data_IF_594757511439
#
_entry.id   IF_594757511439
#
_cell.length_a   1.000
_cell.length_b   1.000
_cell.length_c   1.000
_cell.angle_alpha   90.00
_cell.angle_beta   90.00
_cell.angle_gamma   90.00
#
_symmetry.space_group_name_H-M   'P 1'
#
loop_
_entity.id
_entity.type
_entity.pdbx_description
1 polymer ?
#
# COMPACT_ATOMS: atom_id res chain seq x y z
N UNK A 1 7.59 -0.99 4.47
CA UNK A 1 7.72 -1.35 3.42
C UNK A 1 6.53 -2.57 3.50
N UNK A 2 7.47 -3.42 4.40
CA UNK A 2 7.14 -5.20 4.33
C UNK A 2 5.66 -5.18 4.75
N UNK A 3 4.96 -3.95 5.32
CA UNK A 3 3.61 -3.98 6.33
C UNK A 3 2.42 -3.88 4.78
N UNK A 4 3.34 -2.61 3.54
CA UNK A 4 2.00 -2.62 3.10
C UNK A 4 1.80 -3.56 2.05
N UNK A 5 3.23 -4.62 1.44
CA UNK A 5 3.02 -5.79 1.16
C UNK A 5 2.08 -6.88 1.56
N UNK A 6 1.65 -6.75 2.89
CA UNK A 6 0.93 -7.98 3.61
C UNK A 6 -0.49 -7.48 3.45
N UNK A 7 -0.54 -6.07 3.38
CA UNK A 7 -2.02 -5.50 3.67
C UNK A 7 -2.39 -5.66 1.87
N UNK A 8 -1.56 -5.53 0.60
CA UNK A 8 -1.91 -5.52 -0.51
C UNK A 8 -2.07 -6.78 -1.09
N UNK A 9 -1.17 -7.81 -0.33
CA UNK A 9 -1.09 -9.23 -0.63
C UNK A 9 -2.54 -9.79 0.03
N UNK A 10 -2.87 -9.64 1.35
CA UNK A 10 -4.18 -10.00 1.90
C UNK A 10 -5.62 -9.39 0.47
N UNK A 11 -5.53 -8.27 0.48
CA UNK A 11 -6.67 -7.22 -0.18
C UNK A 11 -6.65 -7.80 -1.76
N UNK A 12 -5.23 -8.26 -2.16
CA UNK A 12 -5.40 -9.33 -3.78
C UNK A 12 -6.06 -10.59 -3.44
N UNK A 13 -5.50 -11.18 -2.36
CA UNK A 13 -6.31 -12.80 -1.92
C UNK A 13 -7.63 -12.61 -2.03
N UNK A 14 -8.18 -11.26 -1.28
CA UNK A 14 -9.67 -11.13 -1.16
C UNK A 14 -10.67 -11.03 -2.66
N UNK A 15 -10.15 -10.31 -3.59
CA UNK A 15 -10.26 -9.72 -4.37
C UNK A 15 -10.24 -10.79 -5.60
N UNK A 16 -9.38 -11.14 -5.87
CA UNK A 16 -9.08 -11.84 -6.93
C UNK A 16 -9.96 -13.62 -6.54
N UNK A 17 -9.05 -14.25 -5.03
CA UNK A 17 -9.63 -15.78 -5.51
C UNK A 17 -11.29 -16.01 -4.41
N UNK A 18 -12.05 -14.51 -4.26
CA UNK A 18 -13.25 -14.25 -3.68
C UNK A 18 -13.09 -14.97 -2.39
N UNK A 19 -12.19 -14.76 -1.33
CA UNK A 19 -11.73 -15.38 -0.03
C UNK A 19 -12.62 -14.24 1.29
N UNK A 20 -13.56 -14.48 1.61
CA UNK A 20 -14.09 -13.63 2.51
C UNK A 20 -13.13 -13.98 4.26
N UNK A 21 -12.13 -12.92 4.62
CA UNK A 21 -11.00 -12.95 5.59
C UNK A 21 -11.89 -12.02 6.81
N UNK A 22 -12.16 -12.53 7.78
CA UNK A 22 -12.57 -11.98 8.86
C UNK A 22 -11.68 -11.16 9.28
N UNK A 23 -11.94 -9.53 9.96
CA UNK A 23 -11.07 -8.77 10.43
C UNK A 23 -10.06 -9.33 11.18
N UNK A 24 -9.95 -10.05 12.09
CA UNK A 24 -9.62 -10.67 12.96
C UNK A 24 -8.05 -11.29 12.70
N UNK A 25 -8.65 -11.85 11.27
CA UNK A 25 -7.81 -13.12 10.79
C UNK A 25 -6.61 -11.69 9.75
N UNK A 26 -7.04 -11.56 9.56
CA UNK A 26 -6.23 -10.23 8.71
C UNK A 26 -5.17 -9.64 9.54
N UNK A 27 -5.56 -8.89 10.79
CA UNK A 27 -4.62 -8.64 11.73
C UNK A 27 -3.94 -9.36 11.73
N UNK A 28 -3.93 -11.02 12.67
CA UNK A 28 -3.38 -11.78 12.93
C UNK A 28 -2.67 -12.30 11.66
N UNK A 29 -2.57 -12.35 10.49
CA UNK A 29 -1.75 -12.23 9.42
C UNK A 29 -0.64 -11.17 9.41
N UNK A 30 -1.23 -9.89 9.39
CA UNK A 30 -0.46 -8.59 9.00
C UNK A 30 0.55 -8.59 10.62
N UNK A 31 0.56 -8.85 11.67
CA UNK A 31 0.81 -9.43 12.73
C UNK A 31 2.03 -10.27 12.53
N UNK A 32 1.86 -11.15 12.10
CA UNK A 32 2.53 -12.52 12.11
C UNK A 32 3.78 -12.31 10.93
N UNK A 33 3.16 -11.61 10.01
CA UNK A 33 3.82 -11.14 8.66
C UNK A 33 5.41 -10.52 9.02
N UNK A 34 5.31 -9.54 10.36
CA UNK A 34 5.84 -7.84 10.20
C UNK A 34 6.71 -8.76 10.97
N UNK A 35 6.08 -9.45 12.06
CA UNK A 35 7.18 -10.25 13.12
C UNK A 35 7.96 -11.36 12.11
N UNK A 36 7.75 -12.27 11.14
CA UNK A 36 8.40 -12.85 10.48
C UNK A 36 9.37 -12.39 9.78
N UNK A 37 8.96 -11.02 8.97
CA UNK A 37 10.54 -10.21 7.92
C UNK A 37 10.95 -9.98 8.81
N UNK A 38 10.43 -9.15 10.09
CA UNK A 38 11.80 -8.26 10.84
C UNK A 38 13.07 -9.31 11.25
N UNK A 39 12.33 -10.79 11.61
CA UNK A 39 12.86 -11.58 12.09
C UNK A 39 14.18 -12.12 10.94
N UNK A 40 13.59 -12.02 9.35
CA UNK A 40 14.44 -12.68 8.25
C UNK A 40 15.32 -11.17 8.11
N UNK A 41 15.03 -9.95 8.43
CA UNK A 41 15.88 -8.78 8.06
C UNK A 41 16.73 -8.91 9.11
N UNK A 42 17.10 -9.48 10.14
CA UNK A 42 18.18 -9.11 11.29
C UNK A 42 19.16 -10.24 10.58
N UNK A 43 18.29 -11.53 10.15
CA UNK A 43 19.32 -12.82 9.76
C UNK A 43 20.14 -12.21 8.14
N UNK A 44 19.58 -11.78 7.56
CA UNK A 44 20.05 -11.33 5.99
C UNK A 44 20.92 -9.59 6.46
N UNK A 45 20.90 -9.09 7.31
CA UNK A 45 21.52 -8.32 7.72
C UNK A 45 23.08 -8.74 8.21
N UNK A 46 23.29 -10.02 8.41
CA UNK A 46 24.78 -10.90 8.87
C UNK A 46 25.08 -11.47 7.88
N UNK A 47 24.59 -11.14 6.17
CA UNK A 47 25.33 -12.06 5.23
C UNK A 47 25.49 -11.20 4.24
N UNK A 48 25.07 -10.26 4.31
CA UNK A 48 25.61 -8.94 3.25
C UNK A 48 25.43 -7.60 2.70
N UNK A 49 26.42 -6.65 2.93
CA UNK A 49 26.62 -5.55 2.76
C UNK A 49 26.63 -4.87 1.59
N UNK A 50 26.26 -5.84 0.60
CA UNK A 50 26.68 -5.01 -0.52
C UNK A 50 25.48 -4.82 -1.52
N UNK A 51 24.11 -4.51 -0.99
CA UNK A 51 23.10 -4.29 -2.09
C UNK A 51 22.68 -3.02 -1.84
N UNK A 52 22.87 -1.55 -2.38
CA UNK A 52 22.43 -0.94 -2.92
C UNK A 52 21.48 -0.25 -3.15
N UNK A 53 20.37 -1.29 -3.20
CA UNK A 53 18.53 -1.11 -3.14
C UNK A 53 18.21 -0.75 -1.93
N UNK A 54 18.78 0.08 -1.14
CA UNK A 54 17.75 0.29 0.17
C UNK A 54 17.04 2.08 -0.57
N UNK A 55 15.60 1.55 0.04
CA UNK A 55 15.33 2.72 -0.10
C UNK A 55 15.61 4.19 0.52
N UNK A 56 15.82 5.05 -0.78
CA UNK A 56 15.56 6.51 0.05
C UNK A 56 14.43 7.42 0.55
N UNK A 57 15.11 7.71 1.57
CA UNK A 57 13.46 8.69 1.92
C UNK A 57 14.13 9.99 0.96
N UNK A 58 12.34 10.46 0.55
CA UNK A 58 12.38 11.98 0.20
C UNK A 58 12.85 13.13 1.26
N UNK A 59 13.86 13.86 0.41
CA UNK A 59 14.34 14.93 0.93
C UNK A 59 13.20 16.22 1.48
N UNK A 60 13.52 17.16 2.52
CA UNK A 60 12.36 18.06 2.81
C UNK A 60 11.05 17.77 3.07
N UNK A 61 10.04 18.05 2.77
CA UNK A 61 8.63 18.14 3.30
C UNK A 61 7.56 17.43 2.11
N UNK A 62 8.71 16.62 1.58
CA UNK A 62 7.69 16.06 0.34
C UNK A 62 7.50 14.23 1.07
N UNK A 63 6.36 14.08 1.10
CA UNK A 63 5.57 13.17 1.50
C UNK A 63 5.34 11.83 0.31
N UNK A 64 6.06 10.70 0.77
CA UNK A 64 5.88 9.50 -0.22
C UNK A 64 4.45 8.97 -0.41
N UNK A 65 3.99 8.61 -1.59
CA UNK A 65 2.34 7.98 -1.24
C UNK A 65 2.68 6.84 -2.41
N UNK A 66 2.64 6.09 -1.69
CA UNK A 66 2.63 4.40 -2.51
C UNK A 66 1.16 4.10 -2.60
N UNK A 67 0.71 3.98 -4.17
CA UNK A 67 -0.75 3.73 -4.07
C UNK A 67 -0.59 2.27 -5.18
N UNK A 68 -1.91 1.56 -5.29
CA UNK A 68 -2.29 0.60 -6.36
C UNK A 68 -4.09 0.34 -6.24
N UNK A 69 -4.43 -0.48 -6.91
CA UNK A 69 -5.75 -0.77 -7.34
C UNK A 69 -6.05 -1.74 -7.88
N UNK A 70 -6.80 -2.40 -7.30
CA UNK A 70 -7.53 -3.77 -8.11
C UNK A 70 -9.10 -4.02 -8.90
N UNK A 71 -8.63 -3.98 -9.80
CA UNK A 71 -10.34 -4.24 -10.98
C UNK A 71 -11.08 -4.95 -10.81
N UNK A 72 -12.35 -5.62 -10.75
CA UNK A 72 -13.03 -6.74 -11.08
C UNK A 72 -13.82 -6.10 -12.57
N UNK A 73 -13.43 -7.00 -13.63
CA UNK A 73 -14.16 -6.76 -14.27
C UNK A 73 -15.50 -7.08 -14.82
N UNK A 74 -15.67 -8.34 -14.17
CA UNK A 74 -17.51 -9.23 -13.58
C UNK A 74 -18.64 -7.96 -13.08
N UNK A 75 -17.93 -7.67 -12.30
CA UNK A 75 -18.76 -6.36 -11.50
C UNK A 75 -18.68 -4.67 -11.65
N UNK A 76 -17.62 -4.92 -12.59
CA UNK A 76 -17.30 -3.36 -12.63
C UNK A 76 -16.96 -2.35 -11.57
N UNK A 77 -16.52 -3.09 -10.62
CA UNK A 77 -15.51 -2.64 -9.21
C UNK A 77 -14.12 -2.28 -9.22
N UNK A 78 -13.57 -1.71 -8.10
CA UNK A 78 -12.15 -1.11 -8.15
C UNK A 78 -12.40 -0.95 -6.54
N UNK A 79 -10.83 -1.35 -5.91
CA UNK A 79 -10.48 -0.50 -4.91
C UNK A 79 -9.12 -0.06 -4.69
N UNK A 80 -8.77 0.62 -4.28
CA UNK A 80 -7.85 1.90 -4.25
C UNK A 80 -7.44 0.86 -2.87
N UNK A 81 -5.59 1.39 -2.87
CA UNK A 81 -4.82 1.27 -1.52
C UNK A 81 -4.33 2.38 -1.68
N UNK A 82 -3.90 2.98 -0.57
CA UNK A 82 -2.74 3.94 -0.40
C UNK A 82 -2.62 4.46 0.59
N UNK A 83 -1.15 4.19 0.90
CA UNK A 83 -0.20 4.48 1.95
C UNK A 83 0.93 5.91 1.87
N UNK A 84 0.66 6.68 3.01
CA UNK A 84 1.80 7.79 3.16
C UNK A 84 2.58 7.91 4.21
N UNK A 85 4.19 8.34 3.38
CA UNK A 85 5.11 8.33 4.08
C UNK A 85 5.76 9.26 4.87
N UNK A 86 6.31 9.47 5.57
CA UNK A 86 6.88 11.04 5.67
C UNK A 86 8.89 10.06 5.50
N UNK A 87 9.67 11.57 5.21
CA UNK A 87 11.43 10.95 5.29
C UNK A 87 11.84 9.79 5.99
N UNK A 88 11.00 9.80 7.33
CA UNK A 88 11.28 8.97 8.20
C UNK A 88 10.87 7.53 8.18
N UNK A 89 9.62 7.89 7.43
CA UNK A 89 9.14 5.87 6.92
C UNK A 89 8.13 5.74 7.73
N UNK A 90 7.62 7.19 8.79
CA UNK A 90 6.43 6.23 9.31
C UNK A 90 4.91 7.23 8.52
N UNK A 91 4.34 5.91 8.59
CA UNK A 91 2.63 6.14 7.88
C UNK A 91 2.11 7.54 8.34
N UNK A 92 1.97 8.51 7.85
CA UNK A 92 1.13 9.58 7.87
C UNK A 92 0.20 9.40 7.95
N UNK A 93 -0.58 8.79 6.84
CA UNK A 93 -1.75 8.09 6.71
C UNK A 93 -1.85 6.81 5.40
N UNK A 94 -3.26 6.20 5.70
CA UNK A 94 -3.59 5.17 4.87
C UNK A 94 -5.13 5.30 4.15
N UNK A 95 -5.10 4.41 2.88
CA UNK A 95 -6.55 4.70 2.66
C UNK A 95 -6.76 3.13 1.86
N UNK A 96 -8.10 2.80 2.32
CA UNK A 96 -8.49 1.90 1.19
C UNK A 96 -10.14 2.12 1.20
N UNK A 97 -10.32 2.24 -0.43
CA UNK A 97 -11.27 2.74 -1.17
C UNK A 97 -12.39 2.21 -1.87
N UNK A 98 -13.12 1.68 -1.88
CA UNK A 98 -14.24 1.06 -2.55
C UNK A 98 -14.84 1.92 -4.03
N UNK A 99 -15.24 1.63 -4.91
CA UNK A 99 -15.17 1.77 -6.24
C UNK A 99 -16.33 1.35 -6.79
N UNK A 100 -17.80 1.51 -7.13
CA UNK A 100 -18.54 1.03 -7.80
C UNK A 100 -18.63 2.03 -9.38
N UNK A 101 -19.14 0.97 -10.33
CA UNK A 101 -19.61 1.16 -11.00
C UNK A 101 -18.35 1.85 -12.13
N UNK A 102 -17.14 1.32 -12.50
CA UNK A 102 -15.53 1.10 -12.67
C UNK A 102 -16.58 0.78 -14.48
N UNK A 103 -16.12 1.49 -15.23
CA UNK A 103 -16.29 0.71 -16.99
C UNK A 103 -14.59 -0.14 -17.22
N UNK A 104 -13.90 0.52 -16.65
CA UNK A 104 -12.07 -0.20 -17.04
C UNK A 104 -11.09 -0.16 -15.93
N UNK A 105 -10.39 -0.63 -16.47
CA UNK A 105 -9.08 -0.81 -15.25
C UNK A 105 -8.09 0.52 -15.07
N UNK A 106 -8.65 1.32 -16.54
CA UNK A 106 -7.84 3.08 -16.53
C UNK A 106 -8.53 4.02 -16.16
N UNK A 107 -9.74 4.07 -16.10
CA UNK A 107 -10.93 4.35 -14.92
C UNK A 107 -10.46 4.27 -14.05
N UNK A 108 -9.95 3.02 -13.55
CA UNK A 108 -9.87 2.76 -11.76
C UNK A 108 -8.49 3.23 -11.63
N UNK A 109 -7.30 3.42 -12.48
CA UNK A 109 -6.46 3.54 -12.04
C UNK A 109 -6.27 4.81 -11.74
N UNK A 110 -7.52 6.08 -12.76
CA UNK A 110 -7.08 7.45 -12.83
C UNK A 110 -7.83 8.00 -11.44
N UNK A 111 -8.79 6.75 -11.04
CA UNK A 111 -9.62 7.26 -9.59
C UNK A 111 -8.71 6.99 -8.46
N UNK A 112 -7.90 6.07 -8.49
CA UNK A 112 -6.66 6.24 -7.43
C UNK A 112 -5.62 7.23 -7.38
N UNK A 113 -5.27 7.55 -8.55
CA UNK A 113 -4.35 9.10 -8.83
C UNK A 113 -5.18 9.83 -8.59
N UNK A 114 -6.19 10.24 -8.66
CA UNK A 114 -7.15 11.52 -8.17
C UNK A 114 -7.12 11.19 -6.45
N UNK A 115 -7.23 10.39 -5.78
CA UNK A 115 -7.86 9.94 -4.73
C UNK A 115 -6.33 10.57 -4.02
N UNK A 116 -5.40 9.90 -4.65
CA UNK A 116 -3.81 10.20 -4.05
C UNK A 116 -3.78 11.63 -3.87
N UNK A 117 -4.01 12.61 -4.89
CA UNK A 117 -4.10 14.15 -4.86
C UNK A 117 -4.69 14.33 -4.48
N UNK A 118 -5.91 14.28 -4.35
CA UNK A 118 -7.17 14.91 -3.65
C UNK A 118 -6.54 14.87 -1.68
N UNK A 119 -5.78 13.36 -1.68
CA UNK A 119 -5.51 13.30 0.03
C UNK A 119 -4.10 13.96 0.29
N UNK A 120 -2.92 14.10 -0.76
CA UNK A 120 -2.07 14.56 -0.18
C UNK A 120 -2.58 16.44 -0.04
N UNK A 121 -2.69 16.71 -0.93
CA UNK A 121 -3.48 17.93 -0.68
C UNK A 121 -4.23 18.77 0.72
N UNK A 122 -5.42 17.75 1.01
CA UNK A 122 -6.42 17.84 2.30
C UNK A 122 -5.11 17.25 3.43
N UNK A 123 -4.15 17.00 2.95
CA UNK A 123 -2.87 16.53 4.10
C UNK A 123 -1.75 18.06 4.10
N UNK A 124 -2.04 18.57 3.15
CA UNK A 124 -1.01 20.16 3.11
C UNK A 124 0.23 20.13 2.72
N UNK A 125 0.00 18.51 1.76
CA UNK A 125 1.23 18.76 1.13
C UNK A 125 1.31 18.97 -0.08
N UNK A 126 2.20 19.95 -0.79
CA UNK A 126 2.31 20.24 -2.20
C UNK A 126 3.27 19.92 -3.56
N UNK A 127 4.33 18.64 -2.48
CA UNK A 127 5.15 17.29 -3.09
C UNK A 127 4.82 16.26 -2.78
N UNK A 128 5.22 15.43 -3.77
CA UNK A 128 4.42 13.67 -3.54
C UNK A 128 5.57 13.19 -4.49
N UNK A 129 6.16 12.15 -3.88
CA UNK A 129 6.49 11.09 -4.82
C UNK A 129 6.41 9.73 -4.74
#
# INVERSE_FOLDING_TARGET
MEEFNAIWYNMNRMFHEGKRVLVHEIVGFINAYCVETKLRGEVLKSRNENNNNVWQPPRGDVIKINFDMSFNQNQHTSVSGIVAQNKEGLVMASCTFPWENIADPTTAKAKACLQVVTMAEEMGFQDMC
#
